data_IF_113857958257
#
_entry.id   IF_113857958257
#
_cell.length_a   1.000
_cell.length_b   1.000
_cell.length_c   1.000
_cell.angle_alpha   90.00
_cell.angle_beta   90.00
_cell.angle_gamma   90.00
#
_symmetry.space_group_name_H-M   'P 1'
#
loop_
_entity.id
_entity.type
_entity.pdbx_description
1 polymer ?
#
# COMPACT_ATOMS: atom_id res chain seq x y z
N UNK A 1 -13.67 -2.82 9.14
CA UNK A 1 -13.99 -2.06 8.12
C UNK A 1 -14.81 -2.44 7.12
N UNK A 2 -15.50 -1.54 6.68
CA UNK A 2 -17.06 -2.64 5.06
C UNK A 2 -16.35 -2.65 3.79
N UNK A 3 -16.46 -4.10 2.96
CA UNK A 3 -15.29 -4.42 1.83
C UNK A 3 -15.97 -3.35 0.90
N UNK A 4 -16.71 -2.33 0.68
CA UNK A 4 -17.66 -1.76 0.02
C UNK A 4 -16.21 -0.50 -0.37
N UNK A 5 -16.01 -0.27 0.69
CA UNK A 5 -14.79 0.74 0.76
C UNK A 5 -13.55 0.52 0.53
N UNK A 6 -13.39 -0.73 0.15
CA UNK A 6 -11.83 -1.04 -0.27
C UNK A 6 -11.86 -1.31 -1.52
N UNK A 7 -10.85 -1.40 -2.26
CA UNK A 7 -10.28 -1.12 -3.48
C UNK A 7 -9.26 -1.78 -3.55
N UNK A 8 -8.93 -3.06 -3.44
CA UNK A 8 -8.06 -3.85 -3.50
C UNK A 8 -7.49 -3.90 -4.83
N UNK A 9 -5.94 -3.93 -4.48
CA UNK A 9 -4.69 -4.18 -5.31
C UNK A 9 -4.51 -5.54 -5.87
N UNK A 10 -3.77 -5.58 -7.22
CA UNK A 10 -2.91 -6.81 -7.16
C UNK A 10 -1.85 -7.22 -6.71
N UNK A 11 -1.39 -6.62 -5.56
CA UNK A 11 -0.55 -6.73 -4.61
C UNK A 11 -0.90 -7.58 -3.64
N UNK A 12 -0.36 -8.97 -3.85
CA UNK A 12 -0.41 -10.05 -2.55
C UNK A 12 0.86 -10.32 -1.69
N UNK A 13 0.63 -10.38 -0.83
CA UNK A 13 1.94 -11.13 0.54
C UNK A 13 0.97 -12.33 1.06
N UNK A 14 1.65 -13.60 0.97
CA UNK A 14 1.38 -13.85 1.83
C UNK A 14 1.47 -14.50 3.29
N UNK A 15 0.50 -14.74 3.89
CA UNK A 15 0.88 -14.51 5.71
C UNK A 15 0.42 -15.52 6.40
N UNK A 16 0.52 -15.61 7.28
CA UNK A 16 -0.42 -17.29 7.86
C UNK A 16 -1.63 -16.08 8.59
N UNK A 17 -3.10 -16.84 9.01
CA UNK A 17 -4.36 -16.73 9.57
C UNK A 17 -3.93 -16.06 10.91
N UNK A 18 -4.11 -14.21 11.12
CA UNK A 18 -3.79 -13.85 11.97
C UNK A 18 -2.46 -13.99 12.55
N UNK A 19 -1.75 -13.65 11.83
CA UNK A 19 0.12 -12.84 12.17
C UNK A 19 -0.19 -12.00 13.36
N UNK A 20 0.67 -11.63 14.19
CA UNK A 20 1.39 -11.02 15.07
C UNK A 20 1.99 -9.53 14.37
N UNK A 21 1.78 -8.49 14.81
CA UNK A 21 1.82 -7.21 14.27
C UNK A 21 3.35 -7.11 13.79
N UNK A 22 4.25 -7.60 14.79
CA UNK A 22 5.60 -7.49 14.15
C UNK A 22 6.14 -8.24 13.19
N UNK A 23 5.53 -9.52 12.72
CA UNK A 23 5.68 -10.95 11.76
C UNK A 23 4.42 -10.12 10.29
N UNK A 24 3.77 -9.03 10.58
CA UNK A 24 2.73 -8.59 9.44
C UNK A 24 3.67 -7.69 9.29
N UNK A 25 4.65 -6.75 9.69
CA UNK A 25 5.37 -5.38 9.27
C UNK A 25 6.81 -5.87 8.48
N UNK A 26 7.47 -6.95 8.90
CA UNK A 26 8.43 -7.67 8.62
C UNK A 26 7.87 -8.65 7.28
N UNK A 27 6.87 -8.91 7.24
CA UNK A 27 6.39 -9.36 5.69
C UNK A 27 6.05 -8.38 4.77
N UNK A 28 6.03 -7.36 5.46
CA UNK A 28 5.24 -6.58 3.86
C UNK A 28 6.34 -5.63 3.59
N UNK A 29 7.59 -5.63 4.78
CA UNK A 29 8.90 -5.00 4.21
C UNK A 29 9.83 -6.08 3.50
N UNK A 30 9.76 -7.16 3.96
CA UNK A 30 10.63 -8.03 3.21
C UNK A 30 9.76 -8.64 1.75
N UNK A 31 8.56 -8.36 1.33
CA UNK A 31 7.64 -8.13 0.01
C UNK A 31 8.28 -6.89 -0.52
N UNK A 32 8.61 -5.73 0.02
CA UNK A 32 9.01 -4.12 -0.64
C UNK A 32 7.78 -3.90 -1.27
N UNK A 33 6.42 -3.80 -0.63
CA UNK A 33 5.39 -3.76 -1.14
C UNK A 33 5.24 -2.34 -1.40
N UNK A 34 5.50 -1.45 -0.45
CA UNK A 34 6.12 0.12 -0.43
C UNK A 34 6.07 0.27 -1.86
N UNK A 35 7.22 0.21 -2.48
CA UNK A 35 8.19 0.33 -3.55
C UNK A 35 7.35 0.34 -4.58
N UNK A 36 6.84 -1.56 -4.55
CA UNK A 36 5.73 -1.51 -5.72
C UNK A 36 4.90 -0.80 -6.21
N UNK A 37 4.61 -0.49 -4.74
CA UNK A 37 3.09 0.32 -5.10
C UNK A 37 3.55 1.63 -5.40
N UNK A 38 4.64 2.62 -4.95
CA UNK A 38 4.89 3.97 -5.53
C UNK A 38 5.49 3.50 -6.82
N UNK A 39 5.85 2.29 -7.27
CA UNK A 39 6.18 2.40 -9.01
C UNK A 39 4.80 2.03 -9.91
N UNK A 40 3.89 1.34 -8.71
CA UNK A 40 2.39 1.14 -9.75
C UNK A 40 2.13 2.20 -10.57
N UNK A 41 1.03 2.23 -11.52
CA UNK A 41 0.80 3.34 -12.39
C UNK A 41 -0.44 4.12 -11.39
N UNK A 42 -1.51 3.21 -10.21
CA UNK A 42 -2.54 3.98 -9.85
C UNK A 42 -1.78 4.52 -8.52
N UNK A 43 -0.84 3.54 -7.65
CA UNK A 43 0.08 4.46 -6.35
C UNK A 43 0.71 5.81 -6.91
N UNK A 44 1.32 5.67 -8.24
CA UNK A 44 2.41 6.91 -8.76
C UNK A 44 0.74 7.81 -8.88
N UNK A 45 0.03 8.00 -9.67
CA UNK A 45 -0.95 8.93 -9.85
C UNK A 45 -1.08 9.07 -7.99
N UNK A 46 -1.81 8.60 -7.26
CA UNK A 46 -2.08 9.00 -5.84
C UNK A 46 -1.00 9.57 -5.24
N UNK A 47 -0.02 9.55 -5.29
CA UNK A 47 1.41 10.28 -4.42
C UNK A 47 1.56 11.35 -5.57
N UNK A 48 1.33 12.05 -6.62
CA UNK A 48 1.20 12.87 -7.61
C UNK A 48 0.19 13.96 -7.29
N UNK A 49 -1.27 13.09 -7.07
CA UNK A 49 -2.13 14.24 -6.83
C UNK A 49 -1.56 14.78 -5.06
N UNK A 50 -1.44 13.87 -4.37
CA UNK A 50 -1.27 14.42 -2.74
C UNK A 50 0.14 15.45 -2.62
N UNK A 51 0.69 15.41 -3.37
CA UNK A 51 2.19 16.27 -3.99
C UNK A 51 1.33 17.51 -4.62
N UNK A 52 0.43 17.56 -5.56
CA UNK A 52 -0.15 18.67 -6.10
C UNK A 52 -1.14 19.45 -5.10
N UNK A 53 -1.27 18.81 -4.47
CA UNK A 53 -2.68 19.62 -3.74
C UNK A 53 -1.91 19.83 -2.05
N UNK A 54 -0.64 19.25 -1.91
CA UNK A 54 0.28 20.70 -0.96
C UNK A 54 1.10 21.49 -0.94
N UNK A 55 0.95 21.81 -2.63
CA UNK A 55 1.98 22.71 -2.81
C UNK A 55 1.27 24.04 -2.64
N UNK A 56 2.00 25.27 -2.22
CA UNK A 56 1.55 26.27 -2.03
C UNK A 56 2.14 27.27 -3.17
N UNK A 57 1.66 28.16 -3.51
CA UNK A 57 2.43 29.22 -4.67
C UNK A 57 3.45 29.92 -4.05
#
# INVERSE_FOLDING_TARGET
>A
MNFKRLSPTNLKVDIPRMPKKNQLAAAIESADVYNKWANSSWGRKLIVQKKRASLND
#
